data_IF_956742809303
#
_entry.id   IF_956742809303
#
_cell.length_a   1.000
_cell.length_b   1.000
_cell.length_c   1.000
_cell.angle_alpha   90.00
_cell.angle_beta   90.00
_cell.angle_gamma   90.00
#
_symmetry.space_group_name_H-M   'P 1'
#
loop_
_entity.id
_entity.type
_entity.pdbx_description
1 polymer ?
#
# COMPACT_ATOMS: atom_id res chain seq x y z
N UNK A 1 9.93 14.70 -11.29
CA UNK A 1 9.04 15.50 -11.54
C UNK A 1 7.76 14.05 -12.71
N UNK A 2 7.90 13.64 -13.29
CA UNK A 2 7.32 12.26 -14.44
C UNK A 2 6.32 11.98 -13.50
N UNK A 3 7.18 10.65 -12.26
CA UNK A 3 5.87 9.95 -11.92
C UNK A 3 5.21 10.47 -11.03
N UNK A 4 5.46 11.66 -10.35
CA UNK A 4 4.53 12.51 -9.82
C UNK A 4 3.09 13.03 -10.78
N UNK A 5 3.49 13.13 -11.94
CA UNK A 5 2.43 13.62 -12.80
C UNK A 5 1.70 12.29 -12.69
N UNK A 6 2.47 11.02 -13.52
CA UNK A 6 1.84 9.59 -13.88
C UNK A 6 0.81 9.33 -12.82
N UNK A 7 1.34 9.27 -11.94
CA UNK A 7 0.58 8.59 -10.40
C UNK A 7 -0.73 9.17 -10.43
N UNK A 8 -0.66 10.85 -10.07
CA UNK A 8 -1.89 12.09 -10.27
C UNK A 8 -2.95 11.66 -11.16
N UNK A 9 -2.43 11.10 -12.74
CA UNK A 9 -3.32 10.81 -13.65
C UNK A 9 -3.63 9.88 -13.51
N UNK A 10 -3.25 8.49 -13.39
CA UNK A 10 -3.82 7.25 -13.20
C UNK A 10 -4.90 7.50 -12.26
N UNK A 11 -4.82 7.90 -10.86
CA UNK A 11 -5.43 7.86 -9.71
C UNK A 11 -6.26 8.93 -10.05
N UNK A 12 -6.54 9.77 -11.21
CA UNK A 12 -7.50 10.96 -11.49
C UNK A 12 -8.52 10.22 -12.57
N UNK A 13 -7.75 9.40 -13.40
CA UNK A 13 -8.55 8.34 -14.02
C UNK A 13 -9.52 7.26 -13.39
N UNK A 14 -8.64 6.15 -12.18
CA UNK A 14 -9.85 5.92 -11.44
C UNK A 14 -10.57 6.51 -10.87
N UNK A 15 -10.76 7.74 -10.48
CA UNK A 15 -11.75 8.41 -9.81
C UNK A 15 -12.99 8.46 -11.21
N UNK A 16 -13.05 8.98 -12.41
CA UNK A 16 -13.51 9.06 -13.13
C UNK A 16 -14.23 8.16 -13.90
N UNK A 17 -13.20 6.59 -14.14
CA UNK A 17 -14.20 5.47 -14.89
C UNK A 17 -12.71 4.16 -14.32
N UNK A 18 -13.63 2.74 -14.30
CA UNK A 18 -12.99 1.84 -13.99
C UNK A 18 -12.74 0.65 -14.97
N UNK A 19 -12.86 0.83 -16.34
CA UNK A 19 -12.78 -0.51 -17.24
C UNK A 19 -11.50 -0.45 -17.43
N UNK A 20 -10.58 0.24 -17.35
CA UNK A 20 -8.68 -0.10 -17.35
C UNK A 20 -8.56 -0.64 -16.24
N UNK A 21 -9.30 -0.77 -14.83
CA UNK A 21 -8.80 -0.58 -13.35
C UNK A 21 -7.74 -1.71 -13.07
N UNK A 22 -8.24 -3.37 -13.43
CA UNK A 22 -7.02 -4.20 -13.63
C UNK A 22 -5.51 -4.07 -13.92
N UNK A 23 -5.69 -2.65 -14.96
CA UNK A 23 -4.48 -2.23 -15.53
C UNK A 23 -3.95 -0.87 -14.82
N UNK A 24 -4.52 0.09 -14.31
CA UNK A 24 -4.15 1.50 -14.34
C UNK A 24 -3.42 1.17 -12.81
N UNK A 25 -4.60 0.28 -11.39
CA UNK A 25 -4.63 0.31 -10.71
C UNK A 25 -3.19 -0.37 -9.97
N UNK A 26 -3.13 -1.74 -10.91
CA UNK A 26 -1.76 -2.14 -10.24
C UNK A 26 0.09 -1.46 -10.85
N UNK A 27 -0.30 -0.33 -11.90
CA UNK A 27 0.40 0.42 -12.10
C UNK A 27 0.81 1.29 -11.67
N UNK A 28 0.18 1.99 -10.69
CA UNK A 28 -0.26 3.31 -9.79
C UNK A 28 0.44 2.54 -8.88
N UNK A 29 0.22 1.42 -8.27
CA UNK A 29 0.80 1.17 -7.08
C UNK A 29 2.25 0.54 -7.18
N UNK A 30 3.07 -0.21 -8.31
CA UNK A 30 3.76 -0.06 -8.41
C UNK A 30 4.68 0.70 -8.63
N UNK A 31 4.41 1.87 -9.54
CA UNK A 31 5.56 3.19 -9.35
C UNK A 31 5.30 3.82 -7.92
N UNK A 32 4.67 3.58 -7.18
CA UNK A 32 4.21 4.80 -5.85
C UNK A 32 5.55 3.60 -5.24
N UNK A 33 5.31 2.10 -4.75
CA UNK A 33 6.03 1.13 -4.03
C UNK A 33 7.40 0.97 -5.04
N UNK A 34 7.87 1.26 -6.34
CA UNK A 34 9.04 1.08 -6.28
C UNK A 34 9.87 2.63 -6.34
N UNK A 35 8.89 3.29 -6.16
CA UNK A 35 9.53 4.85 -5.92
C UNK A 35 10.06 5.12 -5.00
N UNK A 36 9.12 4.42 -3.68
CA UNK A 36 9.73 4.57 -2.25
C UNK A 36 10.73 3.57 -1.99
N UNK A 37 10.92 2.30 -2.35
CA UNK A 37 11.74 1.63 -2.35
C UNK A 37 13.65 2.09 -2.69
N UNK A 38 13.22 2.66 -4.10
CA UNK A 38 14.46 3.15 -4.56
C UNK A 38 15.13 4.50 -3.75
N UNK A 39 13.63 4.98 -3.05
CA UNK A 39 14.29 6.67 -2.09
C UNK A 39 15.05 5.65 -0.83
N UNK A 40 14.44 4.65 -0.41
CA UNK A 40 15.15 4.07 0.77
C UNK A 40 16.24 3.62 0.73
N UNK A 41 16.79 3.03 -0.83
CA UNK A 41 17.82 2.30 -1.36
C UNK A 41 19.43 3.53 -1.44
N UNK A 42 18.70 4.28 -2.04
CA UNK A 42 19.80 5.82 -2.03
C UNK A 42 19.96 6.32 -0.54
N UNK A 43 19.36 6.68 0.55
CA UNK A 43 19.61 7.11 1.80
C UNK A 43 20.26 6.34 2.77
N UNK A 44 20.19 4.58 2.40
CA UNK A 44 21.04 3.86 2.99
C UNK A 44 22.44 3.77 2.79
N UNK A 45 22.47 4.01 0.91
CA UNK A 45 23.73 4.23 0.28
C UNK A 45 24.17 5.05 0.61
N UNK A 46 24.24 6.54 1.56
CA UNK A 46 24.43 7.38 1.85
C UNK A 46 24.21 8.90 0.44
N UNK A 47 24.20 8.36 -0.52
CA UNK A 47 23.87 9.10 -1.52
C UNK A 47 22.84 10.59 -1.42
N UNK A 48 23.54 11.55 -0.83
CA UNK A 48 22.29 12.43 -0.49
C UNK A 48 22.27 13.19 -1.89
N UNK A 49 22.75 13.34 -2.63
CA UNK A 49 22.82 14.25 -4.04
C UNK A 49 21.57 13.99 -4.63
N UNK A 50 20.61 13.61 -4.71
CA UNK A 50 19.59 13.26 -5.02
C UNK A 50 18.03 13.72 -3.94
N UNK A 51 18.53 15.02 -3.26
CA UNK A 51 17.36 15.97 -2.94
C UNK A 51 15.70 16.05 -3.25
N UNK A 52 15.81 16.52 -4.63
CA UNK A 52 14.31 16.22 -5.30
C UNK A 52 13.94 14.60 -5.07
N UNK A 53 14.54 13.49 -4.53
CA UNK A 53 13.86 12.23 -4.41
C UNK A 53 13.03 12.18 -3.29
N UNK A 54 13.60 12.87 -2.38
CA UNK A 54 13.48 12.90 -0.59
C UNK A 54 12.24 13.96 -0.76
N UNK A 55 12.09 15.09 -1.31
CA UNK A 55 10.91 15.82 -1.85
C UNK A 55 10.14 15.47 -1.86
N UNK A 56 10.36 14.67 -3.20
CA UNK A 56 8.86 14.07 -4.02
C UNK A 56 8.39 13.24 -3.45
N UNK A 57 8.81 12.34 -2.10
CA UNK A 57 8.09 10.90 -2.10
C UNK A 57 6.71 11.68 -1.04
N UNK A 58 6.99 12.57 0.05
CA UNK A 58 5.66 12.48 0.79
C UNK A 58 4.64 13.46 -0.36
N UNK A 59 5.07 14.21 -1.06
CA UNK A 59 4.06 14.57 -1.93
C UNK A 59 3.55 13.18 -2.50
N UNK A 60 3.56 12.28 -2.94
CA UNK A 60 3.54 11.07 -3.70
C UNK A 60 2.64 10.29 -2.32
N UNK A 61 3.34 10.08 -1.46
CA UNK A 61 1.86 9.79 0.02
C UNK A 61 1.13 10.26 0.09
N UNK A 62 1.03 12.16 0.13
CA UNK A 62 0.05 12.49 0.17
C UNK A 62 -1.16 12.27 -0.86
N UNK A 63 -0.79 12.03 -2.39
CA UNK A 63 -1.55 12.07 -3.50
C UNK A 63 -2.16 10.80 -3.43
N UNK A 64 -1.35 9.63 -2.88
CA UNK A 64 -1.60 8.46 -2.98
C UNK A 64 -3.20 8.46 -1.39
N UNK A 65 -2.69 8.46 -0.01
CA UNK A 65 -3.58 9.45 1.03
C UNK A 65 -4.59 10.02 0.42
N UNK A 66 -4.43 10.88 -0.39
CA UNK A 66 -6.00 11.83 -0.94
C UNK A 66 -6.83 10.24 -1.95
N UNK A 67 -6.46 9.84 -2.68
CA UNK A 67 -6.75 8.62 -3.39
C UNK A 67 -7.28 7.47 -2.65
N UNK A 68 -6.49 7.48 -1.96
CA UNK A 68 -7.58 6.09 -0.65
C UNK A 68 -8.71 6.58 0.09
N UNK A 69 -8.65 8.29 0.15
CA UNK A 69 -10.10 8.70 0.60
C UNK A 69 -11.47 8.73 -0.79
N UNK A 70 -11.32 9.01 -1.80
CA UNK A 70 -12.03 9.47 -2.72
C UNK A 70 -12.34 7.90 -3.62
N UNK A 71 -11.21 7.07 -3.71
CA UNK A 71 -11.51 5.80 -4.50
C UNK A 71 -12.12 4.75 -3.48
N UNK A 72 -13.04 4.01 -3.97
CA UNK A 72 -13.96 2.91 -3.44
C UNK A 72 -12.81 2.09 -3.11
N UNK A 73 -13.39 1.43 -1.82
CA UNK A 73 -12.01 0.21 -1.49
C UNK A 73 -12.13 -1.03 -2.59
N UNK A 74 -13.28 -0.96 -3.30
CA UNK A 74 -12.79 -2.60 -4.07
C UNK A 74 -12.03 -2.17 -4.71
N UNK A 75 -11.66 -0.85 -5.59
CA UNK A 75 -10.77 -0.47 -6.33
C UNK A 75 -9.16 -1.17 -5.65
N UNK A 76 -8.90 -0.77 -4.50
CA UNK A 76 -7.71 -1.13 -4.52
C UNK A 76 -7.90 -2.69 -4.08
N UNK A 77 -8.96 -3.20 -3.90
CA UNK A 77 -9.11 -4.87 -3.58
C UNK A 77 -8.98 -5.62 -4.89
N UNK A 78 -8.82 -4.88 -5.94
CA UNK A 78 -8.64 -5.83 -7.16
C UNK A 78 -6.77 -5.72 -7.36
N UNK A 79 -6.06 -5.18 -6.43
CA UNK A 79 -4.37 -5.27 -6.52
C UNK A 79 -4.11 -5.95 -5.08
N UNK A 80 -5.28 -6.05 -4.11
CA UNK A 80 -4.52 -6.52 -2.82
C UNK A 80 -3.57 -7.38 -2.94
N UNK A 81 -3.42 -8.21 -3.81
CA UNK A 81 -2.04 -9.32 -4.14
C UNK A 81 -0.83 -8.78 -4.24
N UNK A 82 -1.25 -7.73 -4.86
CA UNK A 82 0.30 -7.02 -5.20
C UNK A 82 0.37 -6.05 -3.79
N UNK A 83 -0.87 -5.86 -3.34
CA UNK A 83 -0.36 -5.06 -1.90
C UNK A 83 0.54 -5.56 -0.59
N UNK A 84 -0.08 -7.01 -0.60
CA UNK A 84 0.41 -7.87 0.54
C UNK A 84 1.73 -8.40 0.08
N UNK A 85 2.44 -8.63 -0.98
CA UNK A 85 3.71 -8.69 -1.82
C UNK A 85 4.55 -7.82 -0.91
N UNK A 86 4.07 -6.32 -0.83
CA UNK A 86 5.03 -5.30 -0.74
C UNK A 86 4.86 -5.11 0.49
N UNK A 87 4.62 -5.65 1.64
CA UNK A 87 4.32 -5.22 3.38
C UNK A 87 5.97 -5.20 3.72
N UNK A 88 6.87 -5.79 3.49
CA UNK A 88 8.14 -5.92 3.63
C UNK A 88 8.64 -4.62 3.28
N UNK A 89 7.91 -3.48 2.60
CA UNK A 89 8.37 -2.44 2.44
C UNK A 89 10.07 -2.09 3.49
N UNK A 90 10.96 -1.08 2.48
CA UNK A 90 12.17 -0.65 3.46
C UNK A 90 11.73 0.64 4.03
N UNK A 91 11.10 1.65 3.46
CA UNK A 91 11.09 3.06 3.96
C UNK A 91 9.55 3.48 4.89
N UNK A 92 9.68 3.54 5.67
CA UNK A 92 8.67 3.56 6.65
C UNK A 92 7.12 4.21 6.68
N UNK A 93 7.37 5.71 6.33
CA UNK A 93 6.27 6.49 5.58
C UNK A 93 5.51 5.63 4.69
N UNK A 94 6.35 5.13 3.76
CA UNK A 94 5.56 4.29 2.76
C UNK A 94 4.76 2.96 3.29
N UNK A 95 5.17 2.29 3.98
CA UNK A 95 4.53 0.88 5.06
C UNK A 95 3.34 1.67 5.85
N UNK A 96 3.61 2.62 6.40
CA UNK A 96 2.47 3.15 7.44
C UNK A 96 0.77 3.22 6.61
N UNK A 97 1.90 3.99 5.44
CA UNK A 97 0.26 4.27 4.26
C UNK A 97 -0.10 2.86 3.30
N UNK A 98 0.83 1.83 3.15
CA UNK A 98 0.06 0.89 2.68
C UNK A 98 -0.43 -0.14 3.86
N UNK A 99 -0.25 0.07 4.97
CA UNK A 99 -0.65 -0.65 6.36
C UNK A 99 -2.22 -0.17 6.58
N UNK A 100 -2.45 1.19 6.32
CA UNK A 100 -3.34 2.00 6.49
C UNK A 100 -4.38 1.14 5.08
N UNK A 101 -4.21 1.12 3.84
CA UNK A 101 -4.72 0.59 2.98
C UNK A 101 -5.29 -0.69 2.92
N UNK A 102 -4.33 -1.88 3.12
CA UNK A 102 -4.56 -3.10 3.57
C UNK A 102 -5.43 -2.92 5.01
N UNK A 103 -5.59 -2.74 5.63
CA UNK A 103 -6.06 -2.70 7.33
C UNK A 103 -7.64 -2.44 6.97
N UNK A 104 -7.94 -1.38 5.97
CA UNK A 104 -9.05 -1.10 5.93
C UNK A 104 -9.51 -1.77 4.88
N UNK A 105 -9.00 -2.68 3.57
CA UNK A 105 -9.48 -3.10 3.06
C UNK A 105 -9.85 -4.39 3.87
N UNK A 106 -8.66 -5.19 4.98
CA UNK A 106 -9.59 -6.28 5.52
C UNK A 106 -11.06 -6.01 6.93
N UNK A 107 -11.32 -4.49 7.53
CA UNK A 107 -12.31 -4.01 7.67
C UNK A 107 -13.53 -4.35 6.77
N UNK A 108 -13.26 -3.90 5.30
CA UNK A 108 -14.32 -3.46 4.60
C UNK A 108 -15.02 -5.43 3.63
N UNK A 109 -13.64 -5.56 3.86
CA UNK A 109 -13.53 -6.93 3.00
C UNK A 109 -13.26 -8.10 3.60
N UNK A 110 -13.73 -8.65 4.94
CA UNK A 110 -12.18 -9.54 5.66
C UNK A 110 -12.34 -10.86 4.90
N UNK A 111 -14.11 -11.43 4.53
CA UNK A 111 -13.68 -12.66 3.87
C UNK A 111 -12.69 -12.46 2.81
N UNK A 112 -12.55 -11.94 1.69
CA UNK A 112 -11.73 -12.21 0.86
C UNK A 112 -10.27 -11.91 1.35
N UNK A 113 -10.18 -10.72 2.05
CA UNK A 113 -8.57 -10.29 2.64
C UNK A 113 -8.28 -11.72 3.25
N UNK A 114 -8.60 -12.44 3.91
CA UNK A 114 -8.11 -13.30 5.13
C UNK A 114 -7.62 -14.35 4.08
N UNK A 115 -7.93 -15.03 3.34
CA UNK A 115 -7.74 -15.98 2.53
C UNK A 115 -6.00 -15.90 1.99
N UNK A 116 -6.06 -14.53 1.63
CA UNK A 116 -4.59 -13.90 1.07
C UNK A 116 -3.82 -13.61 2.20
N UNK A 117 -4.05 -13.44 3.24
CA UNK A 117 -3.33 -12.74 4.77
C UNK A 117 -2.86 -14.01 5.34
N UNK A 118 -3.34 -15.43 5.09
CA UNK A 118 -3.04 -16.23 5.64
C UNK A 118 -1.81 -17.15 5.23
N UNK A 119 -1.28 -16.70 3.94
CA UNK A 119 0.09 -17.14 3.25
C UNK A 119 1.13 -16.17 4.23
N UNK A 120 0.76 -15.05 4.42
CA UNK A 120 1.26 -14.39 4.49
C UNK A 120 1.89 -14.40 6.56
N UNK A 121 0.70 -14.65 7.11
CA UNK A 121 1.05 -14.54 8.44
C UNK A 121 1.69 -16.07 8.61
N UNK A 122 2.07 -16.99 7.96
CA UNK A 122 2.96 -18.65 8.13
C UNK A 122 3.77 -18.10 7.37
N UNK A 123 4.46 -17.14 7.01
CA UNK A 123 5.65 -16.99 6.49
C UNK A 123 6.96 -17.02 7.37
N UNK A 124 7.95 -17.53 7.23
CA UNK A 124 9.00 -18.25 6.83
C UNK A 124 10.22 -16.38 7.71
N UNK A 125 10.05 -15.72 7.07
CA UNK A 125 10.55 -14.40 7.07
C UNK A 125 9.73 -13.40 8.58
N UNK A 126 10.61 -13.46 9.81
CA UNK A 126 10.56 -12.56 10.83
C UNK A 126 9.84 -11.08 10.53
N UNK A 127 10.29 -10.28 9.81
CA UNK A 127 9.90 -9.00 9.13
C UNK A 127 8.23 -9.05 8.51
N UNK A 128 8.02 -9.72 7.60
CA UNK A 128 7.25 -10.50 7.03
C UNK A 128 5.92 -10.80 7.85
N UNK A 129 6.29 -11.48 8.70
CA UNK A 129 5.68 -12.29 10.17
C UNK A 129 5.02 -10.57 11.44
N UNK A 130 6.01 -10.11 11.78
CA UNK A 130 5.84 -8.68 12.08
C UNK A 130 4.90 -7.76 11.66
N UNK A 131 4.74 -7.94 10.34
CA UNK A 131 4.35 -6.95 9.59
C UNK A 131 3.15 -7.24 9.62
N UNK A 132 2.48 -8.31 9.04
CA UNK A 132 1.33 -9.47 8.93
C UNK A 132 0.82 -8.72 10.46
N UNK A 133 1.07 -8.98 11.52
CA UNK A 133 0.72 -8.48 12.72
C UNK A 133 0.75 -7.56 13.01
N UNK A 134 1.31 -6.24 12.80
CA UNK A 134 1.03 -5.08 12.50
C UNK A 134 -0.60 -3.91 12.32
N UNK A 135 -0.52 -5.02 10.65
CA UNK A 135 -1.88 -4.82 10.14
C UNK A 135 -2.77 -5.21 10.91
N UNK A 136 -3.02 -6.80 11.12
CA UNK A 136 -4.05 -7.06 11.99
C UNK A 136 -4.38 -6.46 13.08
N UNK A 137 -3.24 -6.22 13.92
CA UNK A 137 -3.32 -5.18 15.25
C UNK A 137 -4.17 -4.01 14.90
N UNK A 138 -3.98 -3.27 13.60
CA UNK A 138 -4.31 -1.54 13.18
C UNK A 138 -5.66 -2.46 12.94
N UNK A 139 -6.38 -3.36 12.03
CA UNK A 139 -7.56 -3.71 11.94
C UNK A 139 -8.76 -3.65 12.55
N UNK A 140 -7.70 -4.40 13.83
CA UNK A 140 -8.56 -4.79 15.22
C UNK A 140 -9.03 -3.65 15.85
N UNK A 141 -8.00 -2.64 15.76
CA UNK A 141 -8.47 -1.33 16.33
C UNK A 141 -9.42 -0.28 15.76
N UNK A 142 -9.66 -0.84 14.55
CA UNK A 142 -10.66 -0.26 13.78
C UNK A 142 -11.88 -0.97 13.36
N UNK A 143 -11.97 -2.16 13.73
CA UNK A 143 -13.73 -2.69 14.49
C UNK A 143 -13.21 -4.42 14.79
N UNK A 144 -14.00 -4.04 16.35
CA UNK A 144 -13.47 -5.18 16.91
C UNK A 144 -14.20 -6.66 16.89
N UNK A 145 -15.09 -6.39 15.94
CA UNK A 145 -15.61 -7.55 15.16
C UNK A 145 -14.96 -8.54 14.34
N UNK A 146 -13.90 -7.64 14.13
CA UNK A 146 -12.45 -8.98 13.67
C UNK A 146 -11.95 -9.83 13.95
N UNK A 147 -11.79 -10.16 15.76
CA UNK A 147 -11.72 -11.49 16.14
C UNK A 147 -12.39 -12.91 15.68
N UNK A 148 -13.20 -12.36 15.19
CA UNK A 148 -14.25 -13.53 14.83
C UNK A 148 -13.17 -14.42 13.82
N UNK A 149 -12.64 -13.42 12.62
CA UNK A 149 -11.91 -13.74 11.70
C UNK A 149 -9.89 -14.07 12.06
N UNK A 150 -9.71 -13.12 12.76
CA UNK A 150 -8.37 -13.26 13.08
C UNK A 150 -7.70 -13.75 14.12
N UNK A 151 -8.01 -15.54 14.15
CA UNK A 151 -7.29 -16.44 15.48
C UNK A 151 -5.84 -16.09 15.68
#
# INVERSE_FOLDING_TARGET
DIILYVVTYFGRSLQYGNQHIYQAMPRLLALWLDYGAKVSDYEKAGRAERTNMRVMLPKLNEIIGNYTKKLAPYQFLTSFSQLISRICHSHPEVFNRLEDIIATLLVTFPQQCMWLMMAVSKSTSLIRKKRCQDIFKKAKSMHSDLNQFIQ
#
